data_IF_692642530622
#
_entry.id   IF_692642530622
#
_cell.length_a   1.000
_cell.length_b   1.000
_cell.length_c   1.000
_cell.angle_alpha   90.00
_cell.angle_beta   90.00
_cell.angle_gamma   90.00
#
_symmetry.space_group_name_H-M   'P 1'
#
loop_
_entity.id
_entity.type
_entity.pdbx_description
1 polymer ?
#
# COMPACT_ATOMS: atom_id res chain seq x y z
N UNK A 1 39.00 58.90 26.31
CA UNK A 1 38.76 57.32 25.81
C UNK A 1 38.25 56.54 27.58
N UNK A 2 36.61 56.73 27.37
CA UNK A 2 36.13 55.61 28.09
C UNK A 2 34.58 55.18 28.01
N UNK A 3 34.10 53.81 27.84
CA UNK A 3 33.93 52.89 27.07
C UNK A 3 32.42 52.74 27.45
N UNK A 4 31.31 52.80 26.63
CA UNK A 4 30.13 52.43 26.90
C UNK A 4 29.43 51.07 26.38
N UNK A 5 29.37 50.41 26.89
CA UNK A 5 28.92 49.11 26.35
C UNK A 5 27.42 49.04 26.47
N UNK A 6 26.93 48.92 25.44
CA UNK A 6 25.84 48.41 25.02
C UNK A 6 25.31 46.78 25.99
N UNK A 7 23.64 46.76 26.24
CA UNK A 7 23.53 45.61 26.73
C UNK A 7 22.74 44.82 25.88
N UNK A 8 23.15 43.04 26.32
CA UNK A 8 22.80 41.94 25.20
C UNK A 8 21.37 42.09 24.57
N UNK A 9 20.97 41.07 23.70
CA UNK A 9 19.51 41.35 23.20
C UNK A 9 19.15 40.41 24.27
N UNK A 10 17.37 40.80 24.61
CA UNK A 10 16.80 40.46 24.82
C UNK A 10 15.70 39.09 24.28
N UNK A 11 16.07 38.11 24.52
CA UNK A 11 15.28 36.69 24.24
C UNK A 11 13.80 37.01 24.58
N UNK A 12 12.78 37.60 23.75
CA UNK A 12 11.39 37.38 23.89
C UNK A 12 11.25 36.32 23.78
N UNK A 13 10.67 35.42 24.64
CA UNK A 13 9.97 33.84 24.86
C UNK A 13 8.53 34.38 24.35
N UNK A 14 8.32 33.76 23.16
CA UNK A 14 7.21 33.51 22.48
C UNK A 14 5.81 32.45 23.26
N UNK A 15 5.53 32.94 24.32
CA UNK A 15 4.31 31.90 24.74
C UNK A 15 3.58 31.77 24.24
N UNK A 16 3.64 30.36 24.35
CA UNK A 16 2.77 29.38 23.90
C UNK A 16 0.85 29.72 24.40
N UNK A 17 0.05 30.61 23.60
CA UNK A 17 -0.78 30.37 23.67
C UNK A 17 -2.08 29.08 23.43
N UNK A 18 -2.02 28.60 24.79
CA UNK A 18 -2.64 27.26 25.19
C UNK A 18 -4.11 27.53 24.49
N UNK A 19 -4.45 26.97 23.09
CA UNK A 19 -6.32 27.62 23.00
C UNK A 19 -6.81 25.78 22.78
N UNK A 20 -7.54 25.91 23.93
CA UNK A 20 -8.00 24.71 23.65
C UNK A 20 -8.96 24.49 22.23
N UNK A 21 -8.71 23.39 21.74
CA UNK A 21 -9.48 22.54 20.73
C UNK A 21 -11.00 22.65 20.83
N UNK A 22 -11.98 22.96 19.44
CA UNK A 22 -13.45 22.88 19.34
C UNK A 22 -14.27 21.44 20.22
N UNK A 23 -14.73 21.57 20.91
CA UNK A 23 -15.63 20.32 20.94
C UNK A 23 -16.43 19.90 19.54
N UNK A 24 -16.12 18.27 19.67
CA UNK A 24 -16.53 17.42 18.20
C UNK A 24 -18.07 17.53 18.38
N UNK A 25 -18.56 17.98 17.71
CA UNK A 25 -20.25 18.06 17.55
C UNK A 25 -20.25 16.35 16.83
N UNK A 26 -20.99 15.48 18.01
CA UNK A 26 -21.44 14.61 17.94
C UNK A 26 -22.66 14.23 16.51
N UNK A 27 -22.33 14.13 15.56
CA UNK A 27 -23.05 13.51 14.39
C UNK A 27 -24.15 12.97 14.80
N UNK A 28 -25.86 13.23 13.97
CA UNK A 28 -26.73 12.44 14.92
C UNK A 28 -26.70 10.75 14.95
N UNK A 29 -27.02 9.66 15.49
CA UNK A 29 -27.05 8.24 15.90
C UNK A 29 -28.19 8.10 15.18
N UNK A 30 -28.00 7.47 13.92
CA UNK A 30 -29.21 6.79 13.59
C UNK A 30 -29.73 5.42 14.06
N UNK A 31 -30.38 5.61 14.81
CA UNK A 31 -31.01 4.78 15.62
C UNK A 31 -31.08 2.99 14.78
N UNK A 32 -29.88 1.96 15.57
CA UNK A 32 -29.99 0.65 15.24
C UNK A 32 -31.37 -0.09 15.41
N UNK A 33 -32.43 0.09 14.78
CA UNK A 33 -33.76 -0.71 15.28
C UNK A 33 -33.75 -1.87 14.73
N UNK A 34 -33.33 -2.79 16.23
CA UNK A 34 -33.44 -4.51 15.74
C UNK A 34 -34.30 -5.22 15.46
N UNK A 35 -34.51 -5.36 14.12
CA UNK A 35 -36.37 -6.18 13.47
C UNK A 35 -35.47 -7.51 13.32
N UNK A 36 -35.86 -8.78 14.33
CA UNK A 36 -35.74 -9.97 13.62
C UNK A 36 -37.36 -10.50 13.59
N UNK A 37 -37.29 -11.62 13.30
CA UNK A 37 -37.66 -12.58 11.88
C UNK A 37 -38.96 -12.51 11.57
N UNK A 38 -39.51 -12.46 10.08
CA UNK A 38 -40.50 -12.45 9.74
C UNK A 38 -40.65 -13.30 8.08
N UNK A 39 -41.11 -15.03 9.19
CA UNK A 39 -41.28 -16.14 8.24
C UNK A 39 -42.31 -15.87 6.92
N UNK A 40 -42.37 -16.19 5.47
CA UNK A 40 -42.57 -16.38 4.36
C UNK A 40 -42.49 -15.63 3.43
N UNK A 41 -42.25 -16.74 1.78
CA UNK A 41 -42.86 -17.43 1.62
C UNK A 41 -41.89 -18.28 0.16
N UNK A 42 -42.13 -19.30 0.19
CA UNK A 42 -41.32 -20.00 -1.60
C UNK A 42 -42.03 -19.60 -2.14
N UNK A 43 -41.41 -18.93 -3.30
CA UNK A 43 -41.89 -18.66 -4.77
C UNK A 43 -40.51 -19.49 -5.66
N UNK A 44 -40.38 -20.52 -6.30
CA UNK A 44 -39.98 -21.51 -7.19
C UNK A 44 -40.42 -20.56 -8.24
N UNK A 45 -39.70 -20.43 -8.80
CA UNK A 45 -39.91 -20.00 -10.54
C UNK A 45 -38.66 -21.33 -10.82
N UNK A 46 -39.45 -22.32 -10.87
CA UNK A 46 -39.23 -23.37 -12.25
C UNK A 46 -39.30 -22.60 -13.55
N UNK A 47 -38.58 -22.87 -14.66
CA UNK A 47 -38.31 -22.31 -15.86
C UNK A 47 -37.27 -23.76 -16.75
N UNK A 48 -37.84 -24.59 -17.43
CA UNK A 48 -36.97 -25.43 -18.31
C UNK A 48 -36.80 -25.08 -18.96
N UNK A 49 -34.96 -25.22 -20.37
CA UNK A 49 -34.77 -26.39 -20.59
C UNK A 49 -33.28 -26.24 -20.79
N UNK A 50 -32.60 -27.75 -21.04
CA UNK A 50 -31.38 -28.27 -21.04
C UNK A 50 -30.37 -27.96 -22.42
N UNK A 51 -29.51 -27.64 -21.90
CA UNK A 51 -28.32 -28.34 -22.21
C UNK A 51 -26.81 -28.03 -21.17
N UNK A 52 -26.24 -29.33 -21.14
CA UNK A 52 -25.25 -30.29 -20.11
C UNK A 52 -23.92 -28.84 -20.33
N UNK A 53 -24.02 -28.14 -19.06
CA UNK A 53 -22.80 -28.11 -18.35
C UNK A 53 -22.62 -28.49 -17.37
N UNK A 54 -22.22 -29.23 -16.68
CA UNK A 54 -21.88 -29.76 -15.45
C UNK A 54 -21.27 -28.49 -14.78
N UNK A 55 -22.38 -28.09 -13.47
CA UNK A 55 -21.07 -26.95 -13.26
C UNK A 55 -20.51 -27.72 -12.41
N UNK A 56 -18.95 -27.56 -12.23
CA UNK A 56 -18.32 -28.08 -11.60
C UNK A 56 -18.35 -27.22 -10.13
N UNK A 57 -18.43 -27.96 -8.54
CA UNK A 57 -18.46 -26.87 -7.65
C UNK A 57 -17.28 -26.15 -7.18
N UNK A 58 -17.64 -24.97 -8.11
CA UNK A 58 -16.57 -24.24 -7.32
C UNK A 58 -16.54 -24.35 -5.89
N UNK A 59 -15.55 -25.51 -5.16
CA UNK A 59 -15.36 -25.32 -4.08
C UNK A 59 -14.91 -23.82 -3.07
N UNK A 60 -15.62 -23.53 -2.10
CA UNK A 60 -15.57 -21.94 -1.61
C UNK A 60 -13.82 -21.91 -1.59
N UNK A 61 -13.33 -21.15 -2.77
CA UNK A 61 -11.63 -21.29 -2.08
C UNK A 61 -11.85 -19.95 -1.18
N UNK A 62 -11.00 -20.32 0.30
CA UNK A 62 -10.66 -19.58 1.14
C UNK A 62 -10.43 -18.83 0.98
N UNK A 63 -10.47 -17.19 1.08
CA UNK A 63 -10.44 -16.05 0.81
C UNK A 63 -9.24 -15.59 1.62
N UNK A 64 -8.72 -15.99 2.31
CA UNK A 64 -7.75 -16.12 3.23
C UNK A 64 -6.54 -16.62 2.30
N UNK A 65 -6.80 -17.96 2.42
CA UNK A 65 -5.84 -19.18 1.30
C UNK A 65 -5.24 -18.23 0.06
N UNK A 66 -6.42 -17.64 -0.66
CA UNK A 66 -6.21 -16.94 -1.85
C UNK A 66 -5.60 -15.95 -1.30
N UNK A 67 -5.63 -15.05 -0.70
CA UNK A 67 -4.26 -13.34 -0.37
C UNK A 67 -3.32 -14.36 0.07
N UNK A 68 -3.04 -15.28 0.41
CA UNK A 68 -1.65 -15.73 1.05
C UNK A 68 -0.88 -16.13 -0.28
N UNK A 69 -1.72 -16.59 -1.08
CA UNK A 69 -1.60 -17.25 -2.86
C UNK A 69 -0.87 -15.62 -3.74
N UNK A 70 -1.69 -14.90 -3.46
CA UNK A 70 -1.49 -13.65 -4.08
C UNK A 70 0.30 -13.24 -3.65
N UNK A 71 0.00 -12.84 -2.30
CA UNK A 71 1.32 -12.47 -1.65
C UNK A 71 2.35 -13.13 -1.88
N UNK A 72 2.12 -14.57 -2.02
CA UNK A 72 3.32 -15.25 -2.27
C UNK A 72 3.77 -15.44 -4.29
N UNK A 73 3.07 -14.76 -4.93
CA UNK A 73 3.35 -14.62 -6.21
C UNK A 73 3.71 -13.33 -6.39
N UNK A 74 3.21 -11.99 -5.40
CA UNK A 74 4.38 -10.85 -5.49
C UNK A 74 5.25 -11.41 -4.87
N UNK A 75 5.83 -12.10 -4.31
CA UNK A 75 7.38 -12.34 -3.72
C UNK A 75 8.05 -13.22 -4.57
N UNK A 76 7.52 -13.93 -5.60
CA UNK A 76 8.42 -14.42 -6.85
C UNK A 76 8.84 -13.56 -7.61
N UNK A 77 7.74 -12.59 -8.22
CA UNK A 77 8.30 -11.78 -9.01
C UNK A 77 9.50 -11.71 -9.54
N UNK A 78 9.82 -11.45 -10.59
CA UNK A 78 11.49 -11.65 -10.88
C UNK A 78 12.27 -10.20 -10.35
N UNK A 79 10.90 -9.10 -10.81
CA UNK A 79 11.56 -7.53 -10.12
C UNK A 79 11.67 -7.08 -8.63
N UNK A 80 10.66 -8.35 -7.84
CA UNK A 80 10.43 -8.30 -6.60
C UNK A 80 12.04 -7.87 -5.78
N UNK A 81 13.03 -8.65 -5.84
CA UNK A 81 14.41 -8.21 -5.20
C UNK A 81 15.18 -6.59 -5.16
N UNK A 82 14.56 -6.30 -6.83
CA UNK A 82 15.03 -4.92 -7.16
C UNK A 82 13.77 -4.09 -6.38
N UNK A 83 13.10 -4.05 -6.72
CA UNK A 83 11.72 -3.31 -5.62
C UNK A 83 11.68 -3.34 -3.96
N UNK A 84 12.79 -4.52 -3.30
CA UNK A 84 13.14 -4.41 -2.34
C UNK A 84 14.07 -3.54 -1.74
N UNK A 85 15.28 -3.71 -2.63
CA UNK A 85 16.55 -2.94 -2.63
C UNK A 85 15.96 -1.43 -2.89
N UNK A 86 15.32 -1.04 -3.46
CA UNK A 86 15.17 0.56 -4.00
C UNK A 86 14.17 1.02 -2.70
N UNK A 87 12.99 0.31 -2.37
CA UNK A 87 12.62 0.92 -1.25
C UNK A 87 13.11 1.06 0.05
N UNK A 88 14.29 -0.16 0.38
CA UNK A 88 14.93 -0.12 1.81
C UNK A 88 16.44 1.13 1.67
N UNK A 89 16.64 1.44 0.24
CA UNK A 89 16.89 2.35 0.25
C UNK A 89 16.49 3.87 0.02
N UNK A 90 14.97 3.88 -0.22
CA UNK A 90 14.19 5.53 0.09
C UNK A 90 13.97 5.24 1.49
N UNK A 91 13.45 4.56 2.35
CA UNK A 91 13.70 4.52 3.10
C UNK A 91 14.90 5.00 3.82
N UNK A 92 16.14 4.71 3.90
CA UNK A 92 17.25 5.33 4.54
C UNK A 92 17.36 7.01 3.79
N UNK A 93 17.08 7.00 2.79
CA UNK A 93 17.62 8.46 2.29
C UNK A 93 15.94 9.25 3.20
N UNK A 94 14.96 8.92 3.75
CA UNK A 94 14.20 10.06 4.38
C UNK A 94 14.53 9.90 5.78
N UNK A 95 14.87 8.86 6.02
CA UNK A 95 15.48 9.08 7.57
C UNK A 95 16.65 9.68 8.21
N UNK A 96 17.12 10.16 7.44
CA UNK A 96 18.78 11.12 7.63
C UNK A 96 19.89 10.13 8.02
N UNK A 97 19.75 9.29 7.64
CA UNK A 97 20.66 8.07 8.23
C UNK A 97 22.06 8.32 7.17
N UNK A 98 21.74 8.64 6.08
CA UNK A 98 22.65 7.82 4.90
C UNK A 98 22.44 8.80 3.69
N UNK A 99 23.56 9.79 3.28
CA UNK A 99 23.12 10.23 1.76
C UNK A 99 23.19 9.23 0.81
N UNK A 100 22.13 9.31 0.61
CA UNK A 100 21.93 8.32 -0.43
C UNK A 100 21.43 9.25 -2.07
N UNK A 101 22.02 8.83 -2.41
CA UNK A 101 22.03 9.64 -4.03
C UNK A 101 21.17 9.30 -4.90
N UNK A 102 20.86 9.96 -5.82
CA UNK A 102 19.97 9.37 -7.18
C UNK A 102 20.40 8.94 -7.89
N UNK A 103 22.13 8.60 -8.05
CA UNK A 103 23.07 8.12 -9.10
C UNK A 103 23.07 6.58 -8.66
N UNK A 104 22.61 6.45 -6.93
CA UNK A 104 23.55 5.39 -6.39
C UNK A 104 21.87 4.03 -7.04
N UNK A 105 20.81 4.85 -7.11
CA UNK A 105 19.89 3.60 -7.21
C UNK A 105 19.91 3.52 -9.05
N UNK A 106 20.92 4.37 -9.86
CA UNK A 106 20.73 4.20 -11.66
C UNK A 106 22.09 2.31 -11.26
N UNK A 107 22.90 2.80 -10.65
CA UNK A 107 23.99 1.41 -10.73
C UNK A 107 23.12 0.58 -10.07
N UNK A 108 22.27 0.47 -9.00
CA UNK A 108 21.49 -0.70 -8.80
C UNK A 108 20.59 -1.39 -9.51
N UNK A 109 19.67 -0.57 -10.59
CA UNK A 109 18.76 -1.27 -11.70
C UNK A 109 19.88 -1.83 -12.43
N UNK A 110 20.96 -0.69 -12.83
CA UNK A 110 22.32 -1.41 -14.20
C UNK A 110 22.28 -3.17 -13.74
N UNK A 111 22.96 -2.88 -12.04
CA UNK A 111 23.41 -3.92 -11.88
C UNK A 111 22.30 -5.15 -12.12
N UNK A 112 21.42 -5.12 -11.28
CA UNK A 112 20.18 -6.13 -11.86
C UNK A 112 20.06 -6.58 -13.00
N UNK A 113 19.68 -5.70 -13.93
CA UNK A 113 19.24 -5.60 -15.34
C UNK A 113 20.72 -6.43 -15.94
N UNK A 114 21.81 -6.37 -15.89
CA UNK A 114 22.80 -7.23 -15.91
C UNK A 114 22.93 -8.26 -15.30
N UNK A 115 22.28 -8.56 -14.20
CA UNK A 115 22.67 -9.77 -13.40
C UNK A 115 21.53 -11.01 -14.24
N UNK A 116 20.24 -10.39 -14.86
CA UNK A 116 18.89 -10.77 -15.02
C UNK A 116 19.75 -11.43 -16.53
N UNK A 117 20.17 -10.89 -17.25
CA UNK A 117 20.89 -11.07 -18.52
C UNK A 117 21.91 -12.01 -18.38
N UNK A 118 23.01 -12.15 -17.82
CA UNK A 118 23.46 -12.83 -17.16
C UNK A 118 23.51 -14.64 -17.14
N UNK A 119 21.89 -14.42 -15.92
CA UNK A 119 21.50 -15.47 -15.63
C UNK A 119 20.31 -16.35 -16.81
N UNK A 120 20.25 -15.28 -17.54
CA UNK A 120 19.09 -15.09 -19.01
C UNK A 120 17.40 -15.32 -18.38
N UNK A 121 17.16 -14.86 -16.99
CA UNK A 121 16.05 -15.25 -16.15
C UNK A 121 15.41 -13.55 -16.61
N UNK A 122 13.75 -14.10 -16.97
CA UNK A 122 12.90 -13.34 -17.49
C UNK A 122 12.53 -12.31 -16.58
N UNK A 123 12.45 -10.75 -17.23
CA UNK A 123 12.22 -9.76 -16.21
C UNK A 123 10.16 -9.61 -16.05
N UNK A 124 9.91 -10.14 -16.45
CA UNK A 124 8.16 -10.38 -15.83
C UNK A 124 8.05 -11.98 -15.99
N UNK A 125 6.68 -11.91 -14.93
CA UNK A 125 6.57 -13.15 -14.48
C UNK A 125 5.59 -13.81 -15.55
N UNK A 126 4.75 -15.25 -15.64
CA UNK A 126 4.21 -15.88 -16.66
C UNK A 126 2.36 -15.02 -16.27
N UNK A 127 2.64 -14.01 -15.21
CA UNK A 127 1.24 -13.78 -15.11
C UNK A 127 1.14 -12.32 -15.55
N UNK A 128 0.08 -11.65 -16.25
CA UNK A 128 0.47 -10.18 -16.38
C UNK A 128 -0.36 -8.90 -15.90
N UNK A 129 -1.35 -9.84 -14.80
CA UNK A 129 -2.13 -9.16 -14.30
C UNK A 129 -1.15 -8.65 -12.76
N UNK A 130 0.06 -10.12 -12.83
CA UNK A 130 0.88 -9.55 -11.55
C UNK A 130 2.09 -8.66 -11.93
N UNK A 131 2.06 -8.82 -13.23
CA UNK A 131 3.41 -7.55 -13.90
C UNK A 131 2.58 -5.90 -13.90
N UNK A 132 1.23 -6.59 -14.47
CA UNK A 132 0.98 -4.65 -14.37
C UNK A 132 0.65 -4.16 -13.05
N UNK A 133 0.44 -4.80 -11.88
CA UNK A 133 0.89 -4.50 -10.54
C UNK A 133 2.04 -4.04 -9.83
N UNK A 134 2.84 -4.79 -10.42
CA UNK A 134 4.23 -4.28 -10.05
C UNK A 134 4.98 -3.41 -10.78
N UNK A 135 4.17 -3.07 -12.24
CA UNK A 135 4.32 -1.77 -12.92
C UNK A 135 3.95 -0.86 -12.82
N UNK A 136 2.51 -0.74 -12.28
CA UNK A 136 1.40 0.02 -11.92
C UNK A 136 1.87 0.63 -10.00
N UNK A 137 3.04 0.29 -9.58
CA UNK A 137 3.21 1.29 -8.17
C UNK A 137 3.73 2.74 -9.01
N UNK A 138 2.90 3.36 -9.94
CA UNK A 138 2.93 4.35 -10.27
C UNK A 138 2.45 5.49 -8.97
N UNK A 139 3.18 6.24 -8.27
CA UNK A 139 3.06 7.68 -7.58
C UNK A 139 1.81 7.71 -8.02
N UNK A 140 -0.03 8.63 -6.93
CA UNK A 140 -1.35 8.77 -7.59
C UNK A 140 -0.75 10.11 -8.15
N UNK A 141 -1.31 10.66 -8.75
CA UNK A 141 -1.66 11.96 -9.50
C UNK A 141 -1.18 13.14 -8.24
#
# INVERSE_FOLDING_TARGET
>A
MMQHASPAPALTMMATQNVPPPPYQDSPQMTATAQAPSKAQAVHISAPSAAASTPVPSAPIDPQAQLEADKRAVYRHPLFPLLTLLFEKCEQATQGSECITSASFDVDIENFVHQQEQEHKPFFSDDPELDNLVKTLEPPP
#
